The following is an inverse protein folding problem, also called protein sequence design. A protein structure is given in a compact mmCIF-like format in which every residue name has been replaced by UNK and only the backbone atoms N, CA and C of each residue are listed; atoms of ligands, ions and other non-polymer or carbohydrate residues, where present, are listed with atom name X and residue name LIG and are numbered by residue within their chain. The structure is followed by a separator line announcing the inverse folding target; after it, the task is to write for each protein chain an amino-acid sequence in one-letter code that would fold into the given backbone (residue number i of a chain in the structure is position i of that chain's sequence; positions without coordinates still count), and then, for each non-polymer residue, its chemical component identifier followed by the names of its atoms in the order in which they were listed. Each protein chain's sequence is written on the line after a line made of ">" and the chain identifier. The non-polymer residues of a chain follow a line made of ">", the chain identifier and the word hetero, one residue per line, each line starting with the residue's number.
data_IF_261540210189
#
_entry.id   IF_261540210189
#
_cell.length_a   1.000
_cell.length_b   1.000
_cell.length_c   1.000
_cell.angle_alpha   90.00
_cell.angle_beta   90.00
_cell.angle_gamma   90.00
#
_symmetry.space_group_name_H-M   'P 1'
#
loop_
_entity.id
_entity.type
_entity.pdbx_description
1 polymer ?
#
# COMPACT_ATOMS: atom_id res chain seq x y z
N UNK A 1 -2.39 -4.50 1.10
CA UNK A 1 -1.78 -5.47 1.25
C UNK A 1 -0.02 -6.17 1.40
N UNK A 2 -0.57 -7.15 2.05
CA UNK A 2 0.27 -8.58 2.88
C UNK A 2 1.86 -7.87 3.08
N UNK A 3 2.63 -8.15 3.14
CA UNK A 3 4.26 -7.75 3.58
C UNK A 3 4.58 -6.56 3.00
N UNK A 4 3.62 -5.80 1.92
CA UNK A 4 4.29 -4.76 1.44
C UNK A 4 5.17 -4.66 -0.27
N UNK A 5 5.22 -6.01 -0.21
CA UNK A 5 6.54 -5.85 -1.40
C UNK A 5 6.06 -5.72 -2.63
N UNK A 6 4.93 -5.36 -3.01
CA UNK A 6 4.31 -5.07 -4.57
C UNK A 6 4.13 -3.38 -4.49
N UNK A 7 3.85 -3.20 -2.99
CA UNK A 7 4.03 -1.25 -3.55
C UNK A 7 5.36 -1.01 -3.09
N UNK A 8 6.36 -1.65 -2.57
CA UNK A 8 8.24 -1.38 -2.56
C UNK A 8 8.56 -1.04 -3.87
N UNK A 9 8.02 -2.50 -4.99
CA UNK A 9 8.75 -2.24 -6.02
C UNK A 9 8.28 -1.14 -7.15
N UNK A 10 6.61 -0.72 -6.77
CA UNK A 10 6.19 0.01 -7.14
C UNK A 10 6.62 1.61 -7.00
N UNK A 11 7.06 1.40 -5.49
CA UNK A 11 7.91 2.59 -5.24
C UNK A 11 9.38 3.39 -5.96
N UNK A 12 9.79 2.25 -6.03
CA UNK A 12 11.03 2.10 -6.78
C UNK A 12 10.85 2.65 -8.28
N UNK A 13 9.98 2.37 -8.78
CA UNK A 13 9.31 3.11 -10.13
C UNK A 13 9.18 4.76 -10.03
N UNK A 14 7.63 4.61 -9.45
CA UNK A 14 7.44 5.73 -9.53
C UNK A 14 7.92 6.59 -8.42
N UNK A 15 8.66 7.47 -8.64
CA UNK A 15 9.42 8.74 -7.91
C UNK A 15 8.83 9.91 -7.43
N UNK A 16 7.78 9.75 -8.77
CA UNK A 16 7.31 11.22 -8.16
C UNK A 16 5.40 10.87 -8.15
N UNK A 17 4.97 10.93 -7.17
CA UNK A 17 3.61 10.23 -6.50
C UNK A 17 3.34 9.62 -5.58
N UNK A 18 2.18 9.23 -4.81
CA UNK A 18 1.85 8.59 -3.98
C UNK A 18 1.29 7.93 -3.70
N UNK A 19 1.78 6.24 -3.22
CA UNK A 19 1.31 5.45 -3.22
C UNK A 19 0.32 4.95 -1.91
N UNK A 20 -0.95 4.15 -1.73
CA UNK A 20 -1.85 3.88 -0.71
C UNK A 20 -1.77 2.57 -0.53
N UNK A 21 -1.06 2.00 -0.12
CA UNK A 21 -1.09 0.71 0.76
C UNK A 21 -1.86 0.16 1.46
N UNK A 22 -2.57 -0.54 1.32
CA UNK A 22 -4.01 -1.29 1.96
C UNK A 22 -4.42 -2.55 2.28
N UNK A 23 -4.23 -2.63 3.47
CA UNK A 23 -4.40 -3.92 4.37
C UNK A 23 -5.47 -3.93 5.33
N UNK A 24 -5.97 -5.18 5.42
CA UNK A 24 -7.07 -5.54 6.39
C UNK A 24 -6.22 -6.21 7.69
N UNK A 25 -5.55 -6.62 7.24
CA UNK A 25 -4.17 -7.20 8.64
C UNK A 25 -3.20 -6.35 9.04
N UNK A 26 -3.73 -5.41 10.02
CA UNK A 26 -2.74 -4.66 11.20
C UNK A 26 -1.12 -5.68 11.42
N UNK A 27 -0.97 -6.50 11.63
CA UNK A 27 0.40 -7.24 11.23
C UNK A 27 1.23 -7.06 10.44
N UNK A 28 0.46 -7.41 9.33
CA UNK A 28 0.96 -6.92 7.80
C UNK A 28 1.70 -5.98 7.53
N UNK A 29 0.11 -4.89 7.97
CA UNK A 29 0.78 -3.51 7.82
C UNK A 29 1.83 -3.16 8.58
N UNK A 30 1.97 -3.67 10.19
CA UNK A 30 3.27 -3.17 11.00
C UNK A 30 4.85 -3.90 10.44
N UNK A 31 4.57 -5.27 9.81
CA UNK A 31 5.74 -5.88 9.42
C UNK A 31 6.25 -4.74 8.09
N UNK A 32 5.73 -4.70 7.59
CA UNK A 32 5.26 -3.40 5.97
C UNK A 32 6.32 -2.00 6.32
N UNK A 33 5.57 -1.77 7.34
CA UNK A 33 5.93 -0.08 7.65
C UNK A 33 7.02 -0.46 8.49
N UNK A 34 8.01 -1.43 9.34
CA UNK A 34 9.09 -1.88 9.59
C UNK A 34 10.06 -1.81 8.58
N UNK A 35 10.02 -2.79 7.64
CA UNK A 35 10.46 -3.17 6.44
C UNK A 35 10.79 -2.38 5.73
N UNK A 36 9.91 -1.47 5.31
CA UNK A 36 10.24 -0.26 4.38
C UNK A 36 9.45 1.15 4.78
N UNK A 37 10.18 1.48 5.93
CA UNK A 37 10.93 2.69 6.53
C UNK A 37 11.40 3.01 5.61
N UNK A 38 12.98 3.25 4.79
CA UNK A 38 13.37 4.17 3.91
C UNK A 38 11.98 4.44 2.54
N UNK A 39 10.90 4.10 2.20
CA UNK A 39 10.14 4.57 0.93
C UNK A 39 9.32 5.14 1.82
N UNK A 40 9.64 6.50 1.29
CA UNK A 40 8.83 8.20 1.79
C UNK A 40 7.46 8.80 1.02
N UNK A 41 7.13 7.55 -0.05
CA UNK A 41 6.09 8.27 -1.22
C UNK A 41 5.28 6.63 -0.87
N UNK A 42 4.84 5.86 0.26
CA UNK A 42 4.05 5.08 0.63
C UNK A 42 3.36 5.33 1.80
N UNK A 43 2.20 5.33 1.78
CA UNK A 43 1.19 5.05 2.79
C UNK A 43 0.53 4.18 3.19
N UNK A 44 0.93 3.89 4.14
CA UNK A 44 -0.26 2.54 4.51
C UNK A 44 -1.34 2.89 5.32
N UNK A 45 -2.09 2.20 4.96
CA UNK A 45 -3.85 2.40 5.27
C UNK A 45 -4.76 1.05 5.53
N UNK A 46 -4.84 0.55 7.12
CA UNK A 46 -5.80 -0.41 7.45
C UNK A 46 -6.69 -0.53 7.44
N UNK A 47 -7.37 -0.99 6.44
CA UNK A 47 -8.57 -0.76 6.01
C UNK A 47 -9.53 -2.37 5.23
N UNK A 48 -10.83 -1.80 5.03
CA UNK A 48 -11.15 -3.12 3.51
C UNK A 48 -11.13 -1.74 2.60
N UNK A 49 -10.63 -2.73 1.31
CA UNK A 49 -10.11 -1.99 0.12
C UNK A 49 -11.63 -1.72 -0.19
N UNK A 50 -13.20 -2.18 -0.02
CA UNK A 50 -14.42 -1.34 -0.32
C UNK A 50 -14.23 -0.31 0.50
N UNK A 51 -13.73 0.19 1.69
CA UNK A 51 -14.53 0.89 2.84
C UNK A 51 -13.16 1.94 3.08
N UNK A 52 -12.04 1.53 1.98
CA UNK A 52 -11.05 2.55 2.17
C UNK A 52 -11.11 4.25 1.96
N UNK A 53 -10.92 4.67 2.65
CA UNK A 53 -11.29 6.76 2.56
C UNK A 53 -9.68 7.04 2.66
N UNK A 54 -10.08 7.19 1.06
CA UNK A 54 -8.53 7.73 0.26
C UNK A 54 -8.82 9.05 0.18
N UNK A 55 -7.84 10.00 0.38
CA UNK A 55 -7.75 11.46 0.68
C UNK A 55 -8.01 12.14 -0.89
N UNK A 56 -7.81 11.36 -2.31
CA UNK A 56 -7.80 11.38 -3.43
C UNK A 56 -8.15 10.52 -4.00
N UNK A 57 -9.15 10.87 -5.59
CA UNK A 57 -8.84 9.46 -6.43
C UNK A 57 -7.63 9.54 -6.86
N UNK A 58 -7.64 8.08 -7.21
CA UNK A 58 -5.96 7.11 -7.95
C UNK A 58 -6.22 7.03 -9.23
N UNK A 59 -5.32 7.02 -10.03
CA UNK A 59 -4.76 6.84 -11.35
C UNK A 59 -4.73 5.74 -11.95
N UNK A 60 -4.66 5.11 -10.83
CA UNK A 60 -4.47 3.51 -11.14
C UNK A 60 -4.40 2.65 -10.13
N UNK A 61 -5.50 1.44 -9.91
CA UNK A 61 -5.59 0.44 -9.02
C UNK A 61 -4.72 -0.87 -9.17
N UNK A 62 -3.87 -1.36 -8.01
CA UNK A 62 -3.33 -2.69 -8.51
C UNK A 62 -3.55 -3.56 -7.30
N UNK A 63 -4.27 -4.84 -7.46
CA UNK A 63 -4.26 -5.83 -6.79
C UNK A 63 -3.78 -6.87 -6.81
N UNK A 64 -2.77 -7.74 -5.90
CA UNK A 64 -2.10 -9.02 -6.64
C UNK A 64 -2.52 -9.81 -5.37
N UNK A 65 -3.34 -11.42 -5.91
CA UNK A 65 -3.52 -12.00 -4.62
C UNK A 65 -4.57 -11.84 -3.89
N UNK A 66 -4.98 -10.55 -3.64
CA UNK A 66 -6.03 -9.92 -2.69
C UNK A 66 -7.55 -9.78 -3.05
N UNK A 67 -7.55 -10.74 -4.21
CA UNK A 67 -9.20 -10.71 -4.79
C UNK A 67 -9.41 -12.25 -5.77
N UNK A 68 -10.13 -13.10 -4.70
CA UNK A 68 -10.12 -14.01 -5.07
C UNK A 68 -12.18 -14.62 -4.88
#
# INVERSE_FOLDING_TARGET
>A
MGTGRVANLIAQVVKKGRIYAVDIDENMIKLAREKYLHVKNVIFLISYISNANLPQPVDIIISNAAIH
#
